data_IF_595996193077
#
_entry.id   IF_595996193077
#
_cell.length_a   1.000
_cell.length_b   1.000
_cell.length_c   1.000
_cell.angle_alpha   90.00
_cell.angle_beta   90.00
_cell.angle_gamma   90.00
#
_symmetry.space_group_name_H-M   'P 1'
#
loop_
_entity.id
_entity.type
_entity.pdbx_description
1 polymer ?
#
# COMPACT_ATOMS: atom_id res chain seq x y z
N UNK A 1 4.89 37.92 25.96
CA UNK A 1 3.73 37.16 25.71
C UNK A 1 3.49 35.60 26.31
N UNK A 2 2.21 36.21 27.06
CA UNK A 2 1.88 34.77 27.71
C UNK A 2 1.19 33.99 27.02
N UNK A 3 1.16 32.47 27.10
CA UNK A 3 1.12 31.22 26.43
C UNK A 3 -0.94 31.32 26.54
N UNK A 4 -1.56 30.83 25.36
CA UNK A 4 -3.05 30.57 25.66
C UNK A 4 -3.09 29.98 26.71
N UNK A 5 -4.26 30.24 27.63
CA UNK A 5 -4.60 29.46 28.67
C UNK A 5 -5.41 28.31 28.39
N UNK A 6 -6.29 28.40 26.96
CA UNK A 6 -7.03 26.90 26.75
C UNK A 6 -6.58 26.88 25.54
N UNK A 7 -6.81 26.03 24.67
CA UNK A 7 -6.66 25.25 23.21
C UNK A 7 -7.70 25.84 22.31
N UNK A 8 -7.93 26.41 21.44
CA UNK A 8 -8.89 26.91 20.47
C UNK A 8 -9.14 26.08 19.23
N UNK A 9 -7.77 25.62 18.99
CA UNK A 9 -7.33 24.63 17.64
C UNK A 9 -8.18 23.82 18.26
N UNK A 10 -8.70 22.37 17.42
CA UNK A 10 -8.86 20.89 17.40
C UNK A 10 -7.60 20.04 17.77
N UNK A 11 -7.95 19.75 18.47
CA UNK A 11 -7.27 18.45 19.23
C UNK A 11 -5.75 19.28 19.89
N UNK A 12 -5.78 20.10 20.39
CA UNK A 12 -5.24 20.92 21.51
C UNK A 12 -3.62 21.05 20.63
N UNK A 13 -3.39 21.50 19.31
CA UNK A 13 -2.13 21.48 18.97
C UNK A 13 -1.72 23.04 19.18
N UNK A 14 -2.80 24.16 19.40
CA UNK A 14 -2.05 25.18 20.09
C UNK A 14 -2.02 25.83 21.80
N UNK A 15 -2.26 24.32 22.67
CA UNK A 15 -2.07 24.13 23.90
C UNK A 15 -0.85 24.54 24.10
N UNK A 16 -0.54 25.24 25.32
CA UNK A 16 1.29 25.56 25.51
C UNK A 16 2.10 26.45 24.64
N UNK A 17 1.37 26.74 23.62
CA UNK A 17 2.53 27.73 22.46
C UNK A 17 1.88 28.90 22.58
N UNK A 18 3.57 29.99 22.40
CA UNK A 18 3.35 31.29 22.38
C UNK A 18 2.99 31.84 21.01
N UNK A 19 2.21 32.64 20.93
CA UNK A 19 1.57 33.99 20.02
C UNK A 19 2.26 34.51 19.86
N UNK A 20 2.47 34.89 18.45
CA UNK A 20 3.25 36.04 18.44
C UNK A 20 2.28 36.67 17.16
N UNK A 21 3.08 37.56 16.73
CA UNK A 21 2.80 38.56 14.93
C UNK A 21 3.72 38.56 13.91
N UNK A 22 3.50 38.37 13.08
CA UNK A 22 4.50 38.75 11.99
C UNK A 22 5.68 39.85 11.94
N UNK A 23 6.07 40.73 13.09
CA UNK A 23 6.31 41.55 13.01
C UNK A 23 7.37 41.72 14.72
N UNK A 24 7.01 40.21 15.35
CA UNK A 24 7.59 39.68 16.16
C UNK A 24 8.54 38.58 16.14
N UNK A 25 8.79 38.20 14.57
CA UNK A 25 9.33 37.28 14.51
C UNK A 25 10.87 37.56 13.95
N UNK A 26 11.72 36.84 14.69
CA UNK A 26 13.17 36.91 14.28
C UNK A 26 13.97 37.42 13.72
N UNK A 27 13.40 36.01 12.32
CA UNK A 27 13.50 35.63 11.34
C UNK A 27 12.47 35.91 10.45
N UNK A 28 12.24 36.47 8.92
CA UNK A 28 11.69 36.80 7.85
C UNK A 28 10.54 35.94 8.05
N UNK A 29 9.60 35.93 7.88
CA UNK A 29 8.54 34.65 7.71
C UNK A 29 8.99 33.95 6.71
N UNK A 30 10.14 33.65 5.81
CA UNK A 30 10.20 32.43 4.68
C UNK A 30 10.82 30.80 5.89
N UNK A 31 11.43 31.38 7.34
CA UNK A 31 11.81 30.51 7.72
C UNK A 31 11.50 30.60 8.98
N UNK A 32 10.38 29.81 9.22
CA UNK A 32 9.75 29.47 10.82
C UNK A 32 10.31 29.07 11.55
N UNK A 33 10.73 29.19 12.63
CA UNK A 33 11.96 27.73 13.94
C UNK A 33 11.15 28.30 15.08
N UNK A 34 10.86 27.17 15.88
CA UNK A 34 10.19 27.11 17.10
C UNK A 34 8.71 26.69 16.86
N UNK A 35 8.29 26.32 18.09
CA UNK A 35 6.99 26.54 18.29
C UNK A 35 6.22 27.58 18.94
N UNK A 36 5.75 27.96 18.09
CA UNK A 36 4.62 29.15 18.34
C UNK A 36 3.55 29.38 17.55
N UNK A 37 2.54 30.38 17.28
CA UNK A 37 1.36 30.36 17.41
C UNK A 37 0.74 31.93 16.82
N UNK A 38 0.08 31.98 15.68
CA UNK A 38 -0.06 33.33 14.76
C UNK A 38 -1.77 33.53 14.61
N UNK A 39 -2.07 34.23 14.78
CA UNK A 39 -3.89 35.20 14.47
C UNK A 39 -3.36 35.99 12.95
N UNK A 40 -3.56 35.39 11.68
CA UNK A 40 -2.99 36.16 10.75
C UNK A 40 -4.54 36.67 9.91
N UNK A 41 -4.80 37.71 9.86
CA UNK A 41 -6.11 38.57 8.92
C UNK A 41 -5.28 38.14 7.37
N UNK A 42 -6.54 38.16 6.88
CA UNK A 42 -6.65 37.60 5.27
C UNK A 42 -5.37 38.70 4.33
N UNK A 43 -5.25 39.59 4.73
CA UNK A 43 -3.89 40.58 4.29
C UNK A 43 -2.66 40.46 4.39
N UNK A 44 -2.75 39.73 5.95
CA UNK A 44 -1.16 39.39 5.88
C UNK A 44 -1.25 37.39 5.46
N UNK A 45 -1.99 36.88 5.27
CA UNK A 45 -1.83 35.69 4.83
C UNK A 45 -1.37 35.87 3.28
N UNK A 46 -1.91 36.50 2.64
CA UNK A 46 -1.48 37.36 1.41
C UNK A 46 -0.39 37.88 1.28
N UNK A 47 0.23 38.43 2.31
CA UNK A 47 1.53 38.93 1.86
C UNK A 47 2.91 38.05 2.42
N UNK A 48 1.99 37.27 3.12
CA UNK A 48 2.79 35.79 3.47
C UNK A 48 3.26 34.36 2.01
N UNK A 49 2.33 34.82 1.44
CA UNK A 49 2.19 34.07 0.05
C UNK A 49 1.84 33.01 0.05
N UNK A 50 0.30 33.21 0.67
CA UNK A 50 -0.44 31.81 1.43
C UNK A 50 0.36 30.44 2.46
N UNK A 51 1.05 31.88 3.60
CA UNK A 51 2.11 30.77 4.33
C UNK A 51 3.05 30.20 3.31
N UNK A 52 3.56 30.74 3.02
CA UNK A 52 4.68 29.99 1.77
C UNK A 52 5.73 30.33 2.55
N UNK A 53 6.52 28.68 3.18
CA UNK A 53 7.96 29.13 3.51
C UNK A 53 8.72 28.36 3.15
N UNK A 54 10.18 28.38 3.69
CA UNK A 54 11.26 27.95 2.50
C UNK A 54 12.03 26.23 2.84
N UNK A 55 11.54 26.45 4.14
CA UNK A 55 11.86 24.82 4.90
C UNK A 55 11.01 23.87 3.43
N UNK A 56 11.49 22.91 3.37
CA UNK A 56 11.18 21.57 2.79
C UNK A 56 9.90 21.10 2.58
N UNK A 57 8.84 21.00 3.40
CA UNK A 57 7.76 20.75 3.65
C UNK A 57 6.86 20.08 2.93
N UNK A 58 6.27 18.79 3.28
CA UNK A 58 5.27 18.41 2.34
C UNK A 58 4.04 17.88 3.41
N UNK A 59 2.89 18.24 1.73
CA UNK A 59 1.47 18.32 2.81
C UNK A 59 1.07 17.36 3.44
N UNK A 60 0.16 17.45 4.50
CA UNK A 60 -0.18 16.04 5.11
C UNK A 60 -1.68 16.28 4.84
N UNK A 61 -2.49 15.43 5.25
CA UNK A 61 -4.32 15.87 5.71
C UNK A 61 -4.40 16.41 7.08
N UNK A 62 -4.84 17.31 7.28
CA UNK A 62 -5.23 17.88 8.44
C UNK A 62 -6.13 16.66 9.34
N UNK A 63 -6.69 17.07 10.40
CA UNK A 63 -7.16 16.62 11.48
C UNK A 63 -9.14 16.26 10.46
N UNK A 64 -9.27 17.05 9.41
CA UNK A 64 -10.25 16.93 8.70
C UNK A 64 -10.34 16.29 7.16
N UNK A 65 -9.35 15.38 7.44
CA UNK A 65 -9.40 13.88 6.60
C UNK A 65 -9.98 13.22 5.74
N UNK A 66 -9.92 12.18 5.09
CA UNK A 66 -10.97 11.47 4.57
C UNK A 66 -11.09 10.60 5.44
N UNK A 67 -12.79 10.36 5.81
CA UNK A 67 -13.32 9.44 7.22
C UNK A 67 -13.82 10.33 8.31
N UNK A 68 -13.40 11.68 8.02
CA UNK A 68 -13.82 12.36 9.29
C UNK A 68 -15.24 12.77 8.96
N UNK A 69 -16.25 12.60 10.21
CA UNK A 69 -17.69 13.15 9.51
C UNK A 69 -17.50 14.54 10.19
N UNK A 70 -16.66 15.32 10.46
CA UNK A 70 -16.38 16.40 10.37
C UNK A 70 -15.91 17.51 9.64
N UNK A 71 -15.99 17.91 8.27
CA UNK A 71 -15.48 18.66 7.67
C UNK A 71 -15.20 20.06 7.85
N UNK A 72 -13.96 20.62 8.38
CA UNK A 72 -13.99 22.13 8.65
C UNK A 72 -13.84 22.81 7.19
N UNK A 73 -14.38 24.31 7.89
CA UNK A 73 -14.86 24.99 6.79
C UNK A 73 -14.15 26.09 7.03
N UNK A 74 -13.83 26.94 5.59
CA UNK A 74 -13.19 27.87 5.44
C UNK A 74 -13.49 29.41 5.51
N UNK A 75 -15.13 29.66 5.86
CA UNK A 75 -15.65 30.58 6.54
C UNK A 75 -16.21 29.80 7.88
N UNK A 76 -16.17 29.52 8.71
CA UNK A 76 -16.07 28.92 9.98
C UNK A 76 -15.46 30.49 10.79
N UNK A 77 -16.71 30.34 12.03
CA UNK A 77 -16.57 31.79 12.79
C UNK A 77 -15.04 31.40 13.89
N UNK A 78 -15.04 30.14 14.00
CA UNK A 78 -14.05 30.02 14.97
C UNK A 78 -13.10 29.00 14.96
N UNK A 79 -11.78 28.70 14.90
CA UNK A 79 -10.92 28.16 14.72
C UNK A 79 -11.25 26.38 14.47
N UNK A 80 -11.91 26.13 16.08
CA UNK A 80 -12.35 24.77 16.22
C UNK A 80 -13.32 23.72 14.60
N UNK A 81 -14.17 24.55 14.27
CA UNK A 81 -14.43 24.51 13.29
C UNK A 81 -14.13 24.85 11.78
N UNK A 82 -12.77 25.29 11.76
CA UNK A 82 -12.13 26.08 10.49
C UNK A 82 -11.47 25.08 10.07
N UNK A 83 -11.41 25.08 8.56
CA UNK A 83 -10.68 23.96 7.79
C UNK A 83 -8.98 23.90 7.85
N UNK A 84 -8.48 23.24 8.67
CA UNK A 84 -6.88 22.81 9.17
C UNK A 84 -6.65 22.18 7.35
N UNK A 85 -5.05 23.05 7.38
CA UNK A 85 -3.89 22.17 6.45
C UNK A 85 -3.00 22.06 7.30
N UNK A 86 -2.33 20.57 7.13
CA UNK A 86 -0.74 20.29 7.90
C UNK A 86 0.08 20.16 7.21
N UNK A 87 1.30 20.61 6.84
CA UNK A 87 2.56 20.10 6.64
C UNK A 87 3.72 20.03 7.68
N UNK A 88 4.38 19.14 6.92
CA UNK A 88 6.08 18.37 8.05
C UNK A 88 7.02 18.83 6.85
N UNK A 89 8.02 19.33 7.86
CA UNK A 89 9.24 19.02 7.57
C UNK A 89 9.89 17.73 6.84
N UNK A 90 10.48 17.80 5.38
CA UNK A 90 11.14 17.00 5.36
C UNK A 90 12.82 16.53 5.33
N UNK A 91 13.04 17.54 6.21
CA UNK A 91 14.76 17.70 6.69
C UNK A 91 15.72 18.44 5.50
N UNK A 92 16.68 17.53 5.09
CA UNK A 92 17.54 18.27 4.39
C UNK A 92 18.00 17.06 3.25
N UNK A 93 18.53 17.71 2.51
CA UNK A 93 19.59 16.29 1.55
C UNK A 93 21.06 17.25 1.31
N UNK A 94 22.11 16.42 1.97
CA UNK A 94 23.73 17.09 2.36
C UNK A 94 24.41 16.12 1.63
N UNK A 95 24.93 16.61 0.67
CA UNK A 95 26.46 15.82 0.36
C UNK A 95 26.89 14.72 1.81
N UNK A 96 27.23 13.44 1.17
CA UNK A 96 28.40 12.67 1.87
C UNK A 96 29.90 12.99 2.31
N UNK A 97 30.18 13.90 1.17
CA UNK A 97 31.91 14.26 1.03
C UNK A 97 31.63 15.46 2.56
N UNK A 98 32.42 15.08 3.45
CA UNK A 98 32.55 15.97 4.32
C UNK A 98 33.14 17.26 4.15
N UNK A 99 33.85 17.27 2.86
CA UNK A 99 34.74 18.70 2.64
C UNK A 99 33.36 19.16 1.57
N UNK A 100 32.29 18.79 1.35
CA UNK A 100 31.18 19.29 0.45
C UNK A 100 30.07 19.80 1.31
N UNK A 101 30.08 21.20 1.44
CA UNK A 101 28.96 21.76 1.84
C UNK A 101 27.91 22.30 1.24
N UNK A 102 27.56 21.16 0.25
CA UNK A 102 26.55 21.58 -0.74
C UNK A 102 25.01 20.34 0.03
N UNK A 103 24.07 21.53 0.75
CA UNK A 103 22.73 21.20 0.64
C UNK A 103 21.65 21.79 -0.23
N UNK A 104 20.97 21.00 -0.14
CA UNK A 104 19.59 20.94 -1.22
C UNK A 104 18.30 20.62 -0.72
N UNK A 105 17.66 21.12 -1.27
CA UNK A 105 15.78 20.62 -0.69
C UNK A 105 14.98 19.57 -1.23
N UNK A 106 15.49 18.38 -0.37
CA UNK A 106 14.25 17.68 -0.60
C UNK A 106 13.29 17.57 -1.58
N UNK A 107 12.93 17.03 -2.62
CA UNK A 107 11.90 17.07 -3.60
C UNK A 107 10.71 16.96 -2.97
N UNK A 108 9.62 17.24 -3.40
CA UNK A 108 8.37 16.93 -2.25
C UNK A 108 7.76 16.12 -2.59
N UNK A 109 7.82 15.45 -4.11
CA UNK A 109 6.95 14.58 -4.89
C UNK A 109 7.58 13.41 -4.02
N UNK A 110 7.14 12.08 -4.09
CA UNK A 110 7.47 10.77 -3.90
C UNK A 110 8.38 10.51 -4.72
N UNK A 111 7.73 9.80 -6.48
CA UNK A 111 8.82 9.30 -6.86
C UNK A 111 9.97 10.57 -7.11
N UNK A 112 9.96 11.72 -7.36
CA UNK A 112 11.25 12.80 -7.40
C UNK A 112 12.27 12.76 -6.28
N UNK A 113 11.29 12.31 -5.25
CA UNK A 113 12.24 12.13 -4.14
C UNK A 113 13.09 10.88 -3.87
N UNK A 114 12.38 10.12 -4.17
CA UNK A 114 13.08 8.56 -4.19
C UNK A 114 14.26 8.52 -4.99
N UNK A 115 13.96 9.29 -6.40
CA UNK A 115 14.95 8.99 -7.05
C UNK A 115 16.55 9.87 -6.56
N UNK A 116 15.85 11.36 -6.36
CA UNK A 116 16.90 12.44 -5.81
C UNK A 116 17.61 11.40 -3.97
N UNK A 117 16.82 10.19 -3.91
CA UNK A 117 17.69 10.09 -2.87
C UNK A 117 18.92 8.58 -3.25
N UNK A 118 18.29 7.99 -4.14
CA UNK A 118 19.27 6.69 -4.84
C UNK A 118 19.30 6.75 -5.86
N UNK A 119 19.35 8.18 -6.69
CA UNK A 119 19.95 8.21 -7.49
C UNK A 119 20.74 9.89 -7.86
N UNK A 120 20.67 10.26 -6.72
CA UNK A 120 21.62 12.26 -6.75
C UNK A 120 22.72 12.10 -6.58
N UNK A 121 23.14 13.01 -7.63
CA UNK A 121 24.94 13.01 -7.00
C UNK A 121 25.02 14.32 -7.32
N UNK A 122 25.65 14.36 -6.02
CA UNK A 122 26.60 15.85 -5.18
C UNK A 122 27.00 16.66 -6.74
N UNK A 123 27.65 17.99 -7.23
CA UNK A 123 28.50 18.19 -7.95
C UNK A 123 29.88 18.16 -7.79
N UNK A 124 30.47 18.11 -6.09
CA UNK A 124 31.75 17.02 -6.29
C UNK A 124 31.83 15.44 -6.25
N UNK A 125 30.32 14.66 -7.50
CA UNK A 125 30.89 13.44 -7.56
C UNK A 125 30.29 12.58 -6.55
N UNK A 126 30.22 13.29 -5.32
CA UNK A 126 29.75 11.93 -4.31
C UNK A 126 28.13 11.99 -3.91
N UNK A 127 27.63 10.77 -3.31
CA UNK A 127 26.02 10.55 -3.15
C UNK A 127 25.63 11.66 -2.36
N UNK A 128 24.43 11.84 -2.51
CA UNK A 128 23.50 12.82 -1.86
C UNK A 128 22.87 12.02 -0.55
N UNK A 129 22.59 12.10 0.73
CA UNK A 129 22.24 11.60 2.04
C UNK A 129 21.10 12.77 2.11
N UNK A 130 19.89 11.89 2.65
CA UNK A 130 18.71 12.81 3.00
C UNK A 130 19.12 12.36 4.46
N UNK A 131 18.95 13.40 5.35
CA UNK A 131 18.72 13.93 6.60
C UNK A 131 17.49 14.34 6.83
N UNK A 132 16.92 13.54 7.77
CA UNK A 132 15.12 13.39 8.59
C UNK A 132 14.94 15.07 9.38
N UNK A 133 14.43 15.42 9.33
CA UNK A 133 14.04 16.44 10.45
C UNK A 133 14.31 16.15 11.98
N UNK A 134 14.93 16.70 12.75
CA UNK A 134 15.34 16.41 14.24
C UNK A 134 13.99 15.93 15.31
N UNK A 135 12.44 16.18 14.71
CA UNK A 135 11.83 15.54 15.52
C UNK A 135 11.95 14.01 15.33
N UNK A 136 11.96 13.66 13.87
CA UNK A 136 12.01 12.56 12.96
C UNK A 136 12.83 11.69 13.85
N UNK A 137 14.29 12.00 13.55
CA UNK A 137 15.45 11.13 14.87
C UNK A 137 15.41 11.22 16.14
N UNK A 138 14.42 12.16 16.73
CA UNK A 138 14.43 11.81 18.47
C UNK A 138 13.35 10.65 18.52
N UNK A 139 12.25 10.53 17.86
CA UNK A 139 11.20 9.93 17.46
C UNK A 139 11.69 8.34 17.52
N UNK A 140 12.44 8.09 16.56
CA UNK A 140 13.40 6.77 15.75
C UNK A 140 14.48 6.58 16.84
N UNK A 141 15.10 7.21 17.35
CA UNK A 141 16.17 7.56 18.54
C UNK A 141 15.37 6.88 19.98
N UNK A 142 14.51 7.50 20.45
CA UNK A 142 13.09 7.02 21.47
C UNK A 142 13.14 5.58 21.09
N UNK A 143 12.90 5.21 20.48
CA UNK A 143 11.74 3.89 19.45
C UNK A 143 12.97 2.79 20.08
N UNK A 144 14.24 3.36 18.93
CA UNK A 144 15.35 2.26 19.08
C UNK A 144 15.83 1.84 20.35
N UNK A 145 16.05 3.35 21.34
CA UNK A 145 16.85 2.79 22.82
C UNK A 145 15.77 1.93 23.28
N UNK A 146 14.90 2.26 23.85
CA UNK A 146 13.81 1.02 24.35
C UNK A 146 12.40 0.45 23.28
N UNK A 147 12.91 -0.20 22.55
CA UNK A 147 11.75 -1.06 21.62
C UNK A 147 10.91 -2.59 22.69
N UNK A 148 11.38 -2.09 23.63
CA UNK A 148 10.44 -3.00 24.21
C UNK A 148 9.43 -2.50 25.49
N UNK A 149 9.26 -1.25 25.07
CA UNK A 149 8.66 -0.37 25.71
C UNK A 149 7.30 0.18 24.92
N UNK A 150 5.74 0.03 25.54
CA UNK A 150 4.71 0.25 25.23
C UNK A 150 4.04 1.64 25.10
N UNK A 151 3.42 1.93 23.47
CA UNK A 151 3.91 2.98 22.98
C UNK A 151 3.06 4.39 24.23
N UNK A 152 2.48 4.00 25.14
CA UNK A 152 2.15 4.88 26.31
C UNK A 152 3.62 5.27 26.95
N UNK A 153 4.33 3.86 27.28
CA UNK A 153 5.37 4.49 28.30
C UNK A 153 6.23 5.52 27.55
N UNK A 154 6.24 5.23 26.32
CA UNK A 154 7.34 6.04 25.23
C UNK A 154 6.56 7.35 24.96
N UNK A 155 4.93 7.51 25.33
CA UNK A 155 4.80 8.87 24.64
C UNK A 155 5.24 9.89 26.15
N UNK A 156 4.94 9.30 27.10
CA UNK A 156 5.03 9.73 28.84
C UNK A 156 6.71 10.13 29.20
N UNK A 157 7.42 9.38 28.47
CA UNK A 157 8.83 9.16 28.61
C UNK A 157 9.28 8.15 29.22
N UNK A 158 10.57 7.39 29.17
CA UNK A 158 10.93 6.17 29.85
C UNK A 158 11.33 6.52 31.12
N UNK A 159 11.14 5.57 32.09
CA UNK A 159 11.30 6.12 33.67
C UNK A 159 13.06 5.60 33.65
N UNK A 160 13.67 6.50 34.22
CA UNK A 160 15.39 6.37 34.04
C UNK A 160 15.32 6.48 35.93
N UNK A 161 16.67 6.55 36.44
CA UNK A 161 16.81 6.51 38.00
C UNK A 161 17.02 7.83 38.27
N UNK A 162 16.89 8.70 37.24
CA UNK A 162 17.31 10.58 37.74
C UNK A 162 15.74 10.71 37.34
N UNK A 163 14.52 10.31 37.09
CA UNK A 163 13.44 10.99 36.41
C UNK A 163 12.59 9.93 35.66
N UNK A 164 12.19 11.17 34.77
CA UNK A 164 11.70 10.65 33.38
C UNK A 164 12.36 11.15 32.25
N UNK A 165 13.02 10.50 31.41
CA UNK A 165 13.59 10.80 29.88
C UNK A 165 12.54 11.55 29.68
N UNK A 166 12.57 12.62 28.75
CA UNK A 166 12.18 13.14 27.25
C UNK A 166 11.20 12.14 26.78
N UNK A 167 9.33 12.25 26.54
CA UNK A 167 8.60 11.81 26.10
C UNK A 167 8.49 11.81 24.79
N UNK A 168 7.64 11.43 23.98
CA UNK A 168 7.02 11.71 22.41
C UNK A 168 6.19 12.83 22.40
N UNK A 169 5.42 13.31 24.25
CA UNK A 169 5.11 14.61 24.16
C UNK A 169 5.94 15.98 23.72
N UNK A 170 7.05 15.39 24.16
CA UNK A 170 7.95 16.69 24.38
C UNK A 170 8.99 16.62 23.06
N UNK A 171 9.15 15.61 22.45
CA UNK A 171 9.90 15.65 21.08
C UNK A 171 8.97 15.71 19.68
N UNK A 172 8.22 15.55 19.62
CA UNK A 172 6.89 15.74 18.80
C UNK A 172 5.74 16.47 18.71
N UNK A 173 5.20 17.25 17.63
CA UNK A 173 3.83 17.55 18.06
C UNK A 173 2.98 16.26 17.52
N UNK A 174 3.29 15.19 16.90
CA UNK A 174 2.50 13.99 17.09
C UNK A 174 2.22 13.30 18.11
N UNK A 175 3.18 13.45 19.09
CA UNK A 175 3.29 12.93 20.42
C UNK A 175 2.85 13.47 21.46
N UNK A 176 1.72 14.94 21.08
CA UNK A 176 0.62 15.35 22.24
C UNK A 176 -0.79 14.64 21.50
N UNK A 177 -0.79 13.96 20.36
CA UNK A 177 -1.77 13.28 20.42
C UNK A 177 -1.15 11.82 20.45
N UNK A 178 -2.02 10.80 21.16
CA UNK A 178 -1.93 9.40 22.08
C UNK A 178 -2.19 8.66 20.75
N UNK A 179 -3.23 9.00 19.93
CA UNK A 179 -3.66 8.08 18.87
C UNK A 179 -2.73 8.17 17.95
N UNK A 180 -2.14 9.53 17.41
CA UNK A 180 -1.22 9.56 16.21
C UNK A 180 0.26 8.77 16.74
N UNK A 181 0.60 8.87 18.10
CA UNK A 181 1.62 8.42 18.77
C UNK A 181 1.71 7.19 18.72
N UNK A 182 0.84 6.46 18.78
CA UNK A 182 0.33 4.95 18.54
C UNK A 182 1.05 4.52 16.81
N UNK A 183 0.05 5.02 16.21
CA UNK A 183 0.29 5.08 14.93
C UNK A 183 1.71 5.13 14.27
N UNK A 184 2.56 6.17 14.18
CA UNK A 184 3.55 6.78 14.15
C UNK A 184 4.47 5.40 14.78
N UNK A 185 4.46 4.77 16.15
CA UNK A 185 5.34 3.91 16.59
C UNK A 185 5.10 2.42 16.14
N UNK A 186 3.59 2.53 15.68
CA UNK A 186 3.44 1.26 15.01
C UNK A 186 4.02 1.12 13.40
N UNK A 187 3.98 2.03 12.98
CA UNK A 187 4.66 2.53 11.58
C UNK A 187 6.47 1.80 11.60
N UNK A 188 6.49 2.70 12.66
CA UNK A 188 8.25 2.25 12.78
C UNK A 188 8.48 0.60 13.21
N UNK A 189 7.68 0.27 14.27
CA UNK A 189 7.97 -1.16 14.35
C UNK A 189 7.38 -2.31 13.08
N UNK A 190 6.53 -1.92 12.68
CA UNK A 190 6.05 -2.66 11.10
C UNK A 190 7.27 -2.58 10.34
N UNK A 191 8.18 -1.57 10.11
CA UNK A 191 8.91 -1.38 9.11
C UNK A 191 10.09 -2.31 9.66
N UNK A 192 10.48 -2.53 10.64
CA UNK A 192 11.58 -2.97 11.53
C UNK A 192 11.19 -4.66 11.53
N UNK A 193 9.88 -4.77 11.74
CA UNK A 193 9.09 -6.71 11.50
C UNK A 193 9.32 -7.03 10.24
N UNK A 194 9.10 -6.36 9.14
CA UNK A 194 8.70 -6.02 7.83
C UNK A 194 10.52 -6.82 7.12
N UNK A 195 11.49 -5.91 7.60
CA UNK A 195 12.98 -6.07 7.19
C UNK A 195 13.82 -7.54 8.17
N UNK A 196 12.78 -8.42 8.87
CA UNK A 196 12.80 -9.27 9.18
C UNK A 196 12.33 -10.43 8.44
N UNK A 197 13.00 -10.99 7.34
CA UNK A 197 12.29 -12.23 6.87
C UNK A 197 11.23 -13.36 7.69
N UNK A 198 11.53 -13.69 8.56
CA UNK A 198 11.42 -14.69 10.02
C UNK A 198 9.33 -14.23 10.17
N UNK A 199 9.99 -12.78 10.45
CA UNK A 199 8.74 -12.36 11.12
C UNK A 199 6.79 -12.69 10.49
N UNK A 200 7.51 -12.28 8.56
CA UNK A 200 6.59 -12.91 7.95
C UNK A 200 6.13 -14.06 7.69
N UNK A 201 6.96 -15.00 7.84
CA UNK A 201 6.77 -16.37 8.17
C UNK A 201 6.19 -17.01 8.60
N UNK A 202 6.30 -16.63 9.96
CA UNK A 202 5.38 -17.06 11.11
C UNK A 202 4.58 -16.29 11.31
N UNK A 203 3.96 -15.08 10.79
CA UNK A 203 2.82 -14.05 10.63
C UNK A 203 1.75 -14.97 9.45
N UNK A 204 2.11 -15.34 8.49
CA UNK A 204 1.60 -15.96 7.41
C UNK A 204 1.33 -17.55 8.31
N UNK A 205 1.94 -18.03 8.66
CA UNK A 205 1.47 -19.17 9.26
C UNK A 205 0.47 -19.05 10.77
N UNK A 206 0.52 -18.23 11.05
CA UNK A 206 -0.22 -17.80 12.11
C UNK A 206 -1.66 -17.58 11.72
N UNK A 207 -1.88 -16.63 10.22
CA UNK A 207 -2.61 -16.46 9.33
C UNK A 207 -3.47 -17.82 8.81
N UNK A 208 -2.64 -18.92 8.56
CA UNK A 208 -2.94 -20.07 7.66
C UNK A 208 -3.53 -20.91 8.99
N UNK A 209 -3.15 -20.87 9.82
CA UNK A 209 -4.01 -21.47 11.40
C UNK A 209 -5.32 -20.89 11.38
N UNK A 210 -4.85 -19.63 11.42
CA UNK A 210 -6.16 -19.01 11.37
C UNK A 210 -7.29 -18.91 10.62
N UNK A 211 -7.03 -18.83 9.41
CA UNK A 211 -8.25 -18.81 8.99
C UNK A 211 -7.80 -19.89 7.32
N UNK A 212 -7.42 -21.12 7.88
CA UNK A 212 -7.41 -22.40 6.86
C UNK A 212 -8.78 -23.34 7.08
N UNK A 213 -9.51 -23.01 7.79
CA UNK A 213 -10.74 -23.53 7.75
C UNK A 213 -11.65 -23.07 6.72
N UNK A 214 -11.45 -21.91 6.33
CA UNK A 214 -12.42 -21.10 5.21
C UNK A 214 -11.54 -20.37 3.87
N UNK A 215 -10.15 -20.53 3.87
CA UNK A 215 -9.29 -19.99 3.26
C UNK A 215 -8.45 -21.37 2.27
N UNK A 216 -8.22 -21.79 1.55
CA UNK A 216 -7.43 -22.82 0.62
C UNK A 216 -6.46 -22.62 0.10
N UNK A 217 -5.37 -22.51 -0.06
CA UNK A 217 -4.16 -22.27 -0.90
C UNK A 217 -3.58 -23.33 -1.62
N UNK A 218 -3.96 -22.74 -2.77
CA UNK A 218 -4.12 -24.03 -3.98
C UNK A 218 -2.32 -24.18 -4.31
N UNK A 219 -1.65 -22.91 -5.07
CA UNK A 219 -0.21 -22.55 -6.11
C UNK A 219 0.26 -21.93 -4.92
N UNK A 220 1.40 -22.59 -4.72
CA UNK A 220 2.27 -21.66 -3.65
C UNK A 220 3.52 -21.81 -4.30
N UNK A 221 4.35 -21.16 -5.38
CA UNK A 221 5.51 -21.15 -5.71
C UNK A 221 6.02 -20.21 -4.96
N UNK A 222 7.49 -20.01 -4.27
CA UNK A 222 8.30 -19.21 -3.66
C UNK A 222 9.46 -19.28 -4.24
N UNK A 223 10.51 -18.52 -5.10
CA UNK A 223 11.48 -18.28 -5.55
C UNK A 223 11.95 -19.65 -6.50
N UNK A 224 10.98 -20.26 -7.80
CA UNK A 224 11.46 -20.98 -7.97
C UNK A 224 12.22 -20.56 -9.26
N UNK A 225 12.24 -21.41 -10.39
CA UNK A 225 13.50 -20.83 -11.43
C UNK A 225 12.89 -19.59 -11.64
N UNK A 226 13.97 -18.78 -11.76
CA UNK A 226 13.64 -17.32 -12.33
C UNK A 226 13.39 -15.88 -11.24
N UNK A 227 13.20 -16.55 -9.89
CA UNK A 227 12.86 -15.87 -9.02
C UNK A 227 11.19 -15.42 -8.95
N UNK A 228 10.55 -16.75 -9.45
CA UNK A 228 8.83 -16.14 -9.41
C UNK A 228 8.11 -16.65 -8.11
N UNK A 229 7.53 -15.71 -7.94
CA UNK A 229 6.71 -16.10 -6.67
C UNK A 229 5.17 -15.52 -6.94
N UNK A 230 4.37 -16.70 -6.89
CA UNK A 230 2.90 -16.90 -6.86
C UNK A 230 2.17 -17.49 -6.05
N UNK A 231 1.25 -16.63 -5.06
CA UNK A 231 0.69 -17.77 -3.95
C UNK A 231 -1.06 -17.22 -4.22
N UNK A 232 -1.65 -18.75 -4.72
CA UNK A 232 -2.54 -18.67 -5.05
C UNK A 232 -3.74 -18.88 -3.94
N UNK A 233 -4.81 -18.79 -3.84
CA UNK A 233 -5.71 -18.72 -2.62
C UNK A 233 -7.15 -18.31 -2.75
N UNK A 234 -8.32 -19.50 -2.15
CA UNK A 234 -9.65 -18.96 -2.39
C UNK A 234 -10.56 -19.53 -1.00
N UNK A 235 -11.75 -19.29 -1.33
CA UNK A 235 -12.72 -20.01 -0.21
C UNK A 235 -13.19 -21.08 -0.84
N UNK A 236 -14.16 -21.75 -0.10
CA UNK A 236 -14.83 -22.97 -1.34
C UNK A 236 -15.86 -22.43 -1.98
N UNK A 237 -16.51 -21.13 -1.70
CA UNK A 237 -17.54 -20.30 -2.40
C UNK A 237 -16.89 -19.92 -3.59
N UNK A 238 -15.88 -19.37 -3.22
CA UNK A 238 -14.81 -18.15 -4.87
C UNK A 238 -14.46 -19.58 -5.50
N UNK A 239 -14.30 -21.24 -5.01
CA UNK A 239 -14.12 -22.43 -6.17
C UNK A 239 -15.26 -22.75 -6.69
N UNK A 240 -16.46 -22.66 -5.94
CA UNK A 240 -17.66 -22.90 -6.60
C UNK A 240 -18.31 -22.53 -7.50
N UNK A 241 -18.02 -20.65 -8.05
CA UNK A 241 -17.88 -20.02 -9.07
C UNK A 241 -17.21 -19.93 -9.84
N UNK A 242 -16.24 -20.88 -10.30
CA UNK A 242 -15.56 -21.23 -11.41
C UNK A 242 -15.86 -22.22 -12.19
N UNK A 243 -16.85 -23.32 -11.81
CA UNK A 243 -18.52 -23.95 -12.60
C UNK A 243 -19.07 -23.53 -12.92
N UNK A 244 -19.36 -23.34 -14.52
CA UNK A 244 -20.69 -23.09 -15.47
C UNK A 244 -21.60 -23.55 -14.25
N UNK A 245 -22.63 -22.33 -14.54
CA UNK A 245 -24.23 -22.26 -14.33
C UNK A 245 -24.76 -23.14 -14.57
N UNK A 246 -25.80 -24.23 -14.39
CA UNK A 246 -26.69 -25.16 -15.14
C UNK A 246 -27.48 -24.32 -16.03
N UNK A 247 -28.47 -23.29 -15.70
CA UNK A 247 -29.33 -22.21 -16.46
C UNK A 247 -28.85 -21.92 -17.94
N UNK A 248 -27.73 -21.52 -18.29
CA UNK A 248 -27.40 -21.58 -19.46
C UNK A 248 -26.50 -22.12 -20.24
N UNK A 249 -26.82 -23.79 -20.61
CA UNK A 249 -26.32 -24.43 -21.96
C UNK A 249 -27.10 -24.37 -22.50
N UNK A 250 -27.69 -24.00 -23.00
CA UNK A 250 -28.52 -23.52 -24.36
C UNK A 250 -27.42 -22.48 -25.20
N UNK A 251 -26.83 -23.45 -26.07
CA UNK A 251 -26.39 -22.71 -27.38
C UNK A 251 -26.54 -21.63 -28.21
N UNK A 252 -27.18 -20.59 -27.45
CA UNK A 252 -28.34 -19.78 -27.70
C UNK A 252 -27.42 -18.25 -27.10
N UNK A 253 -27.06 -18.89 -25.59
CA UNK A 253 -26.74 -17.97 -25.04
C UNK A 253 -25.21 -17.18 -24.95
N UNK A 254 -24.60 -16.51 -24.99
CA UNK A 254 -23.09 -16.03 -25.18
C UNK A 254 -22.36 -16.31 -23.77
N UNK A 255 -21.40 -17.54 -24.11
CA UNK A 255 -20.37 -18.25 -22.74
C UNK A 255 -20.20 -17.49 -21.74
N UNK A 256 -20.63 -17.45 -20.11
CA UNK A 256 -20.57 -17.01 -18.97
C UNK A 256 -18.82 -17.03 -19.17
N UNK A 257 -17.94 -16.42 -19.60
CA UNK A 257 -16.67 -16.78 -19.13
C UNK A 257 -16.19 -16.26 -17.75
N UNK A 258 -14.97 -16.62 -17.51
CA UNK A 258 -13.64 -16.40 -16.58
C UNK A 258 -13.17 -15.29 -17.06
N UNK A 259 -13.30 -14.11 -16.04
CA UNK A 259 -12.35 -13.02 -16.40
C UNK A 259 -11.06 -12.98 -15.50
N UNK A 260 -10.17 -12.56 -15.73
CA UNK A 260 -8.73 -12.48 -15.23
C UNK A 260 -8.62 -11.64 -15.44
N UNK A 261 -8.10 -10.38 -14.47
CA UNK A 261 -7.65 -8.87 -14.10
C UNK A 261 -6.27 -8.80 -13.14
N UNK A 262 -5.43 -7.98 -13.48
CA UNK A 262 -4.06 -8.09 -12.28
C UNK A 262 -4.31 -6.24 -11.98
N UNK A 263 -4.76 -6.16 -10.60
CA UNK A 263 -4.32 -5.05 -10.02
C UNK A 263 -3.28 -4.51 -9.20
N UNK A 264 -2.41 -3.58 -10.43
CA UNK A 264 -1.03 -3.29 -10.21
C UNK A 264 -0.75 -2.24 -9.11
N UNK A 265 -1.32 -1.90 -8.55
CA UNK A 265 -1.40 -0.94 -7.25
C UNK A 265 -1.84 -1.26 -5.71
N UNK A 266 -2.22 -2.80 -5.89
CA UNK A 266 -3.01 -3.16 -4.60
C UNK A 266 -1.61 -3.42 -3.37
N UNK A 267 -0.63 -4.13 -3.91
CA UNK A 267 0.71 -4.29 -2.78
C UNK A 267 1.03 -2.97 -2.66
N UNK A 268 2.24 -2.95 -1.78
CA UNK A 268 2.81 -1.93 -1.39
C UNK A 268 3.95 -1.34 -2.56
N UNK A 269 4.35 -3.04 -2.84
CA UNK A 269 5.65 -3.06 -3.71
C UNK A 269 4.76 -3.00 -5.08
N UNK A 270 5.37 -2.20 -5.96
CA UNK A 270 4.33 -1.55 -7.02
C UNK A 270 5.11 -2.81 -8.65
N UNK A 271 6.02 -3.70 -8.09
CA UNK A 271 6.63 -4.82 -8.85
C UNK A 271 4.98 -5.95 -8.52
N UNK A 272 4.82 -5.77 -7.33
CA UNK A 272 3.66 -6.94 -7.28
C UNK A 272 2.27 -6.41 -7.21
N UNK A 273 1.85 -7.88 -7.40
CA UNK A 273 0.41 -7.82 -8.45
C UNK A 273 -0.83 -8.65 -7.85
N UNK A 274 -2.11 -8.11 -7.32
CA UNK A 274 -3.20 -9.08 -7.04
C UNK A 274 -3.28 -9.98 -8.92
N UNK A 275 -3.39 -10.84 -8.82
CA UNK A 275 -4.64 -11.11 -9.91
C UNK A 275 -5.67 -11.82 -9.14
N UNK A 276 -6.61 -11.64 -9.84
CA UNK A 276 -7.69 -12.28 -9.78
C UNK A 276 -8.53 -13.21 -11.25
N UNK A 277 -9.34 -14.28 -10.91
CA UNK A 277 -9.84 -14.82 -11.69
C UNK A 277 -11.38 -14.89 -11.21
N UNK A 278 -12.38 -14.38 -12.08
CA UNK A 278 -13.87 -13.99 -11.55
C UNK A 278 -15.13 -14.72 -12.64
N UNK A 279 -15.93 -14.55 -11.81
CA UNK A 279 -17.32 -14.67 -12.69
C UNK A 279 -18.44 -14.02 -12.72
N UNK A 280 -19.46 -14.28 -13.52
CA UNK A 280 -20.28 -13.29 -13.28
C UNK A 280 -20.92 -14.35 -12.44
N UNK A 281 -21.72 -13.26 -11.81
CA UNK A 281 -22.85 -14.13 -10.52
C UNK A 281 -23.96 -13.20 -10.98
N UNK A 282 -25.30 -14.02 -11.56
CA UNK A 282 -26.58 -13.60 -12.32
C UNK A 282 -27.37 -13.22 -10.73
N UNK A 283 -27.37 -13.86 -9.73
CA UNK A 283 -28.13 -13.86 -8.65
C UNK A 283 -27.81 -12.47 -7.67
N UNK A 284 -26.46 -11.90 -7.49
CA UNK A 284 -26.29 -10.78 -7.74
C UNK A 284 -26.15 -9.15 -8.87
N UNK A 285 -26.56 -9.80 -9.72
CA UNK A 285 -25.96 -8.89 -10.70
C UNK A 285 -24.32 -8.41 -10.85
N UNK A 286 -23.19 -9.49 -10.41
CA UNK A 286 -22.36 -8.57 -9.92
C UNK A 286 -20.88 -9.70 -10.66
N UNK A 287 -19.91 -9.33 -10.87
CA UNK A 287 -18.29 -10.07 -10.83
C UNK A 287 -18.27 -10.50 -9.62
N UNK A 288 -18.07 -11.80 -8.75
CA UNK A 288 -18.09 -12.52 -8.25
C UNK A 288 -16.67 -13.15 -8.38
N UNK A 289 -15.05 -13.26 -7.60
CA UNK A 289 -13.98 -13.83 -7.39
C UNK A 289 -13.72 -15.57 -7.23
N UNK A 290 -13.60 -15.85 -8.20
CA UNK A 290 -13.26 -17.24 -8.12
C UNK A 290 -11.68 -17.54 -7.60
N UNK A 291 -10.91 -17.00 -7.83
CA UNK A 291 -9.66 -17.44 -7.88
C UNK A 291 -8.93 -15.89 -7.23
N UNK A 292 -8.37 -15.88 -6.14
CA UNK A 292 -7.27 -14.46 -5.59
C UNK A 292 -5.80 -15.03 -6.09
N UNK A 293 -4.38 -14.30 -6.04
CA UNK A 293 -3.08 -14.32 -6.29
C UNK A 293 -2.40 -13.44 -6.29
N UNK A 294 -1.33 -13.63 -5.21
CA UNK A 294 -0.13 -12.42 -5.26
C UNK A 294 0.75 -13.41 -6.20
N UNK A 295 1.30 -11.88 -6.76
CA UNK A 295 2.36 -12.50 -7.56
C UNK A 295 3.38 -11.09 -7.45
N UNK A 296 4.54 -11.84 -7.70
CA UNK A 296 5.82 -10.80 -7.82
C UNK A 296 6.11 -9.95 -9.19
N UNK A 297 5.17 -10.39 -10.31
CA UNK A 297 5.65 -9.77 -11.12
C UNK A 297 3.95 -10.42 -12.27
N UNK A 298 4.16 -9.78 -13.67
CA UNK A 298 3.69 -9.99 -14.15
C UNK A 298 3.81 -10.85 -15.75
N UNK A 299 4.97 -11.64 -15.90
CA UNK A 299 5.48 -12.29 -16.61
C UNK A 299 4.48 -13.78 -16.82
N UNK A 300 4.69 -14.25 -18.46
CA UNK A 300 3.97 -15.63 -18.52
C UNK A 300 4.14 -16.75 -17.74
N UNK A 301 5.26 -16.76 -16.77
CA UNK A 301 5.16 -17.79 -15.57
C UNK A 301 4.61 -17.81 -14.66
N UNK A 302 4.63 -15.86 -14.53
CA UNK A 302 3.61 -15.78 -13.32
C UNK A 302 2.20 -15.81 -13.64
N UNK A 303 1.51 -15.66 -14.64
CA UNK A 303 0.26 -16.21 -14.92
C UNK A 303 0.50 -17.79 -15.03
N UNK A 304 1.23 -18.26 -15.85
CA UNK A 304 1.33 -19.99 -15.98
C UNK A 304 1.20 -20.51 -14.39
N UNK A 305 1.90 -19.95 -13.38
CA UNK A 305 1.23 -20.28 -11.96
C UNK A 305 -0.45 -20.03 -11.32
N UNK A 306 -0.64 -18.69 -11.94
CA UNK A 306 -2.00 -18.44 -11.88
C UNK A 306 -3.12 -19.58 -12.10
N UNK A 307 -3.46 -19.41 -13.62
CA UNK A 307 -4.47 -20.20 -14.55
C UNK A 307 -4.10 -22.19 -13.87
N UNK A 308 -2.65 -22.25 -13.73
CA UNK A 308 -2.55 -23.60 -12.80
C UNK A 308 -3.24 -23.80 -11.61
N UNK A 309 -3.39 -22.80 -10.88
CA UNK A 309 -3.97 -22.76 -9.88
C UNK A 309 -5.38 -22.48 -10.07
N UNK A 310 -6.44 -21.87 -11.10
CA UNK A 310 -7.57 -21.92 -11.45
C UNK A 310 -7.96 -23.75 -11.85
N UNK A 311 -7.25 -24.12 -12.86
CA UNK A 311 -7.53 -25.44 -13.46
C UNK A 311 -7.97 -26.19 -12.38
N UNK A 312 -6.93 -26.45 -11.23
CA UNK A 312 -7.16 -27.56 -10.07
C UNK A 312 -7.84 -26.66 -9.46
N UNK A 313 -8.62 -25.39 -9.30
CA UNK A 313 -9.66 -25.28 -8.57
C UNK A 313 -11.45 -25.54 -9.14
N UNK A 314 -10.80 -25.83 -10.74
CA UNK A 314 -12.48 -26.20 -11.30
C UNK A 314 -12.12 -27.57 -11.18
N UNK A 315 -11.35 -28.20 -11.26
CA UNK A 315 -11.40 -29.42 -10.85
C UNK A 315 -11.84 -29.85 -9.65
N UNK A 316 -11.00 -29.30 -8.76
CA UNK A 316 -11.81 -29.91 -7.42
C UNK A 316 -13.60 -29.52 -7.31
N UNK A 317 -13.56 -28.60 -8.06
CA UNK A 317 -15.27 -27.85 -7.51
C UNK A 317 -15.73 -28.79 -8.25
N UNK A 318 -15.75 -29.63 -9.66
CA UNK A 318 -16.32 -30.39 -10.41
C UNK A 318 -16.81 -31.83 -9.81
N UNK A 319 -15.50 -32.39 -9.34
CA UNK A 319 -15.06 -33.42 -8.23
C UNK A 319 -15.96 -33.56 -6.67
N UNK A 320 -16.46 -32.36 -6.39
CA UNK A 320 -17.29 -32.08 -5.47
C UNK A 320 -18.63 -31.81 -5.68
N UNK A 321 -18.63 -31.37 -6.93
CA UNK A 321 -19.98 -31.50 -7.69
C UNK A 321 -20.42 -32.75 -8.08
N UNK A 322 -19.84 -33.80 -8.08
CA UNK A 322 -19.72 -34.78 -8.81
C UNK A 322 -20.25 -35.04 -10.38
N UNK A 323 -19.93 -33.93 -11.28
CA UNK A 323 -19.16 -33.86 -12.74
C UNK A 323 -18.24 -34.39 -13.07
N UNK A 324 -18.64 -34.84 -14.19
CA UNK A 324 -17.67 -35.43 -15.16
C UNK A 324 -16.58 -34.53 -15.85
N UNK A 325 -15.04 -34.26 -15.20
CA UNK A 325 -14.54 -32.82 -16.29
C UNK A 325 -14.25 -32.85 -17.93
N UNK A 326 -15.26 -32.25 -18.21
CA UNK A 326 -15.12 -32.68 -19.74
C UNK A 326 -14.03 -31.64 -20.26
N UNK A 327 -13.91 -30.88 -21.47
CA UNK A 327 -12.72 -30.51 -22.04
C UNK A 327 -13.72 -28.94 -22.56
N UNK A 328 -15.22 -28.80 -22.62
CA UNK A 328 -15.93 -27.76 -22.64
C UNK A 328 -15.72 -26.82 -21.12
N UNK A 329 -15.27 -27.45 -19.98
CA UNK A 329 -15.30 -26.43 -18.47
C UNK A 329 -14.17 -25.33 -18.83
N UNK A 330 -13.23 -25.99 -19.65
CA UNK A 330 -12.35 -24.89 -20.14
C UNK A 330 -12.10 -23.79 -20.96
N UNK A 331 -13.18 -24.32 -21.86
CA UNK A 331 -13.72 -23.28 -22.97
C UNK A 331 -14.00 -21.96 -22.30
N UNK A 332 -14.68 -21.94 -20.74
CA UNK A 332 -14.97 -20.96 -20.56
C UNK A 332 -13.80 -20.09 -19.67
N UNK A 333 -12.79 -20.92 -19.33
CA UNK A 333 -11.52 -19.86 -19.50
C UNK A 333 -11.28 -19.34 -20.29
N UNK A 334 -11.26 -19.47 -21.85
CA UNK A 334 -11.24 -18.68 -22.44
C UNK A 334 -10.07 -19.89 -23.20
N UNK A 335 -10.82 -20.56 -24.50
CA UNK A 335 -10.53 -20.48 -25.74
C UNK A 335 -11.60 -21.75 -26.28
N UNK A 336 -12.03 -21.77 -28.11
CA UNK A 336 -12.71 -22.75 -27.96
C UNK A 336 -11.56 -23.74 -28.60
N UNK A 337 -11.79 -24.99 -28.23
CA UNK A 337 -11.55 -26.56 -28.50
C UNK A 337 -12.13 -26.81 -29.81
N UNK A 338 -11.23 -26.48 -30.33
CA UNK A 338 -11.18 -27.32 -32.00
C UNK A 338 -9.36 -27.12 -32.22
N UNK A 339 -8.51 -27.27 -31.89
CA UNK A 339 -7.15 -27.89 -32.27
C UNK A 339 -6.50 -28.37 -31.44
N UNK A 340 -6.64 -28.81 -30.94
CA UNK A 340 -5.85 -29.98 -30.08
C UNK A 340 -6.40 -31.33 -30.50
N UNK A 341 -6.73 -31.80 -31.22
CA UNK A 341 -6.77 -33.24 -31.74
C UNK A 341 -6.04 -33.36 -33.04
N UNK A 342 -5.14 -32.42 -33.44
CA UNK A 342 -4.05 -32.75 -34.70
C UNK A 342 -3.30 -31.91 -34.66
N UNK A 343 -1.77 -32.83 -34.44
CA UNK A 343 -0.66 -31.94 -34.51
C UNK A 343 -0.51 -30.80 -34.81
N UNK A 344 0.65 -29.62 -34.64
CA UNK A 344 1.06 -28.76 -35.28
C UNK A 344 0.63 -27.95 -35.80
N UNK A 345 1.03 -27.02 -36.20
CA UNK A 345 1.40 -25.96 -37.49
C UNK A 345 0.22 -24.66 -37.24
N UNK A 346 -0.02 -23.45 -36.94
CA UNK A 346 -0.39 -21.96 -37.95
C UNK A 346 -2.14 -22.21 -38.11
N UNK A 347 -2.27 -21.24 -36.86
CA UNK A 347 -2.86 -19.76 -37.00
C UNK A 347 -3.35 -19.16 -36.26
N UNK A 348 -3.24 -17.82 -36.44
CA UNK A 348 -3.36 -16.93 -35.43
C UNK A 348 -4.64 -16.09 -34.83
N UNK A 349 -5.90 -16.97 -36.05
CA UNK A 349 -7.08 -16.45 -35.86
C UNK A 349 -8.37 -17.49 -35.63
N UNK A 350 -8.60 -18.04 -34.28
CA UNK A 350 -9.87 -18.03 -33.88
C UNK A 350 -10.17 -18.03 -32.09
N UNK A 351 -9.44 -16.96 -31.51
CA UNK A 351 -10.05 -16.30 -29.98
C UNK A 351 -11.22 -15.46 -29.64
N UNK A 352 -12.64 -16.85 -30.10
CA UNK A 352 -13.90 -15.42 -30.28
C UNK A 352 -14.21 -15.95 -28.85
N UNK A 353 -14.12 -15.04 -28.21
CA UNK A 353 -15.30 -14.56 -27.37
C UNK A 353 -14.29 -14.16 -26.03
N UNK A 354 -14.38 -12.71 -25.61
CA UNK A 354 -14.35 -11.83 -24.68
C UNK A 354 -13.46 -12.40 -23.26
N UNK A 355 -12.04 -11.58 -23.71
CA UNK A 355 -11.07 -11.10 -22.19
C UNK A 355 -10.40 -10.14 -23.38
N UNK A 356 -10.01 -9.38 -22.66
CA UNK A 356 -8.64 -8.55 -23.37
C UNK A 356 -7.13 -9.16 -22.68
N UNK A 357 -6.38 -10.38 -23.16
CA UNK A 357 -5.49 -10.95 -22.97
C UNK A 357 -4.72 -10.72 -23.12
N UNK A 358 -3.47 -9.71 -22.59
CA UNK A 358 -2.05 -9.11 -22.62
C UNK A 358 -1.44 -10.65 -23.24
N UNK A 359 -0.65 -10.41 -24.12
CA UNK A 359 0.57 -11.67 -24.25
C UNK A 359 0.98 -12.46 -23.19
N UNK A 360 1.32 -11.93 -22.05
CA UNK A 360 2.56 -12.66 -21.14
C UNK A 360 1.15 -13.73 -20.71
N UNK A 361 -0.51 -12.77 -20.17
CA UNK A 361 -1.17 -13.70 -19.79
C UNK A 361 -2.04 -14.92 -20.81
N UNK A 362 -2.22 -14.71 -21.75
CA UNK A 362 -2.21 -15.73 -22.94
C UNK A 362 -1.22 -16.78 -23.08
N UNK A 363 -0.16 -16.49 -23.41
CA UNK A 363 1.08 -17.63 -22.98
C UNK A 363 1.00 -18.29 -21.59
N UNK A 364 1.02 -17.66 -20.25
CA UNK A 364 0.77 -18.34 -19.22
C UNK A 364 -0.42 -18.90 -19.11
N UNK A 365 -1.53 -18.91 -19.74
CA UNK A 365 -2.44 -19.55 -19.67
C UNK A 365 -2.61 -21.13 -20.55
N UNK A 366 -2.01 -20.79 -21.84
CA UNK A 366 -1.39 -22.05 -23.09
C UNK A 366 -0.94 -23.19 -21.76
N UNK A 367 0.56 -22.63 -21.34
CA UNK A 367 1.36 -23.28 -20.73
C UNK A 367 0.79 -24.44 -19.40
N UNK A 368 -0.21 -23.22 -18.39
CA UNK A 368 -0.73 -23.73 -17.49
C UNK A 368 -1.77 -25.01 -17.60
N UNK A 369 -2.37 -24.92 -18.91
CA UNK A 369 -3.19 -25.99 -19.63
C UNK A 369 -2.74 -26.95 -19.92
N UNK A 370 -1.14 -27.50 -20.53
CA UNK A 370 -0.42 -28.10 -21.05
C UNK A 370 0.04 -28.75 -19.94
N UNK A 371 0.64 -27.96 -18.83
CA UNK A 371 0.70 -28.39 -17.33
C UNK A 371 -0.08 -29.68 -17.24
N UNK A 372 -1.44 -28.83 -16.83
CA UNK A 372 -2.37 -29.59 -16.16
C UNK A 372 -3.13 -31.03 -16.33
N UNK A 373 -2.65 -30.92 -18.02
CA UNK A 373 -3.09 -32.00 -18.70
C UNK A 373 -2.00 -33.04 -18.71
N UNK A 374 -1.24 -32.74 -18.78
CA UNK A 374 0.17 -33.30 -18.68
C UNK A 374 0.50 -33.93 -17.47
N UNK A 375 0.24 -33.59 -16.31
CA UNK A 375 0.71 -34.11 -14.66
C UNK A 375 -0.53 -34.72 -14.65
N UNK A 376 -1.81 -34.66 -14.78
CA UNK A 376 -3.20 -35.11 -14.19
C UNK A 376 -3.50 -36.89 -14.92
N UNK A 377 -3.60 -36.25 -16.50
CA UNK A 377 -4.03 -37.29 -17.31
C UNK A 377 -3.09 -38.32 -18.04
N UNK A 378 -2.09 -37.94 -18.16
CA UNK A 378 -1.04 -38.55 -18.78
C UNK A 378 -0.06 -39.08 -18.26
#
# INVERSE_FOLDING_TARGET
MSPQPHAECRNGHDQNIIFTSLQLLAEPWAWPNGDFGMDLNHEEFVSTNGLAVQWPMRSASGSNGRGSHIKGSITSETIWDGKESKKYCKGSVSCLNHSCDITTRPKVDSPAFTKQKEEGVCQCGSSLVWKKSQEQKDVETLWNNRPDLKPIALLSGPKLANGFASGGGDLTQSGKNSDHWRYQLRKLSSKMKAENGHWFLEQFDNWRERHGDYIKMRACTIGSEGGITVIAFHTDWMRNQLLPKDELQSSLFPVQGLVTDGAHKFWSNQKSILIMTSSYSPVIDFWVPGMFSFSNGATAEHYRHHFYAVFLGIDEAATAAGMVLENEFFVMVGICIYIIASYCILNHNLIIQVVDFSDPQRVGFILAFVDFWKLKYC
#
